data_IF_836235590426
#
_entry.id   IF_836235590426
#
_cell.length_a   1.000
_cell.length_b   1.000
_cell.length_c   1.000
_cell.angle_alpha   90.00
_cell.angle_beta   90.00
_cell.angle_gamma   90.00
#
_symmetry.space_group_name_H-M   'P 1'
#
loop_
_entity.id
_entity.type
_entity.pdbx_description
1 polymer ?
#
# COMPACT_ATOMS: atom_id res chain seq x y z
N UNK A 1 28.04 17.80 -4.43
CA UNK A 1 27.67 16.63 -4.35
C UNK A 1 26.26 17.02 -4.41
N UNK A 2 25.49 16.70 -5.42
CA UNK A 2 23.72 16.61 -5.38
C UNK A 2 23.38 15.80 -4.73
N UNK A 3 22.15 15.79 -3.90
CA UNK A 3 21.10 14.87 -3.48
C UNK A 3 20.03 14.42 -4.37
N UNK A 4 20.45 14.36 -5.79
CA UNK A 4 19.73 12.89 -7.06
C UNK A 4 20.01 11.47 -6.76
N UNK A 5 20.58 11.38 -5.52
CA UNK A 5 20.63 9.98 -4.99
C UNK A 5 19.77 9.52 -3.60
N UNK A 6 18.50 10.16 -3.96
CA UNK A 6 17.92 8.90 -3.08
C UNK A 6 16.14 8.96 -3.72
N UNK A 7 16.36 7.70 -4.08
CA UNK A 7 15.81 6.53 -3.73
C UNK A 7 15.64 5.10 -4.43
N UNK A 8 15.65 4.45 -4.04
CA UNK A 8 15.80 2.93 -4.07
C UNK A 8 14.79 2.39 -5.51
N UNK A 9 14.26 3.27 -6.38
CA UNK A 9 13.35 2.43 -7.18
C UNK A 9 14.30 1.88 -8.45
N UNK A 10 15.20 2.04 -8.65
CA UNK A 10 16.05 0.98 -9.93
C UNK A 10 17.45 0.91 -9.69
N UNK A 11 17.72 0.44 -8.19
CA UNK A 11 19.30 -0.03 -8.01
C UNK A 11 19.61 -0.78 -8.02
N UNK A 12 18.73 -2.06 -8.12
CA UNK A 12 18.83 -3.60 -8.00
C UNK A 12 18.04 -4.00 -9.52
N UNK A 13 17.60 -3.53 -10.10
CA UNK A 13 16.53 -4.26 -11.17
C UNK A 13 17.38 -3.99 -12.56
N UNK A 14 16.68 -3.76 -13.49
CA UNK A 14 16.62 -3.86 -14.94
C UNK A 14 16.04 -2.15 -15.44
N UNK A 15 15.27 -1.77 -14.14
CA UNK A 15 14.36 -0.56 -14.32
C UNK A 15 13.05 -1.01 -15.20
N UNK A 16 11.79 0.07 -16.00
CA UNK A 16 10.90 -0.52 -16.18
C UNK A 16 10.89 0.20 -17.61
N UNK A 17 9.47 -0.51 -18.90
CA UNK A 17 9.46 0.06 -19.70
C UNK A 17 8.92 1.68 -19.53
N UNK A 18 9.86 2.62 -20.56
CA UNK A 18 9.04 4.13 -20.66
C UNK A 18 9.47 4.19 -22.23
N UNK A 19 8.40 4.83 -22.78
CA UNK A 19 8.10 5.50 -23.99
C UNK A 19 7.74 7.21 -24.03
N UNK A 20 8.30 7.84 -25.05
CA UNK A 20 7.47 9.38 -24.92
C UNK A 20 5.93 9.12 -25.94
N UNK A 21 5.52 10.39 -25.80
CA UNK A 21 3.89 10.35 -26.18
C UNK A 21 3.63 9.63 -27.17
N UNK A 22 4.20 9.29 -28.32
CA UNK A 22 4.08 8.94 -29.56
C UNK A 22 4.63 7.43 -29.25
N UNK A 23 5.05 6.82 -28.83
CA UNK A 23 5.09 5.18 -28.44
C UNK A 23 6.65 4.98 -29.24
N UNK A 24 7.53 6.22 -29.84
CA UNK A 24 8.12 5.79 -31.07
C UNK A 24 9.54 5.84 -30.45
N UNK A 25 10.09 5.78 -29.39
CA UNK A 25 10.93 5.57 -28.43
C UNK A 25 10.80 4.87 -27.35
N UNK A 26 10.50 4.04 -27.51
CA UNK A 26 10.20 2.83 -26.30
C UNK A 26 11.57 2.15 -25.52
N UNK A 27 11.60 2.42 -24.46
CA UNK A 27 13.13 1.80 -23.68
C UNK A 27 12.72 1.13 -22.27
N UNK A 28 13.71 0.47 -21.95
CA UNK A 28 13.95 -0.30 -20.14
C UNK A 28 14.59 1.15 -20.32
N UNK A 29 13.87 1.97 -19.05
CA UNK A 29 14.85 2.88 -18.14
C UNK A 29 14.61 2.78 -16.61
N UNK A 30 15.64 3.31 -15.95
CA UNK A 30 15.49 3.63 -14.51
C UNK A 30 14.90 4.66 -14.68
N UNK A 31 13.76 5.09 -13.12
CA UNK A 31 13.08 5.52 -12.59
C UNK A 31 12.95 6.45 -12.16
N UNK A 32 13.02 7.97 -11.57
CA UNK A 32 13.30 8.65 -9.99
C UNK A 32 11.38 9.06 -9.81
N UNK A 33 12.01 8.72 -8.43
CA UNK A 33 10.73 8.80 -7.63
C UNK A 33 9.67 10.57 -7.87
N UNK A 34 8.47 10.03 -8.16
CA UNK A 34 7.54 11.87 -8.15
C UNK A 34 7.27 11.52 -6.76
N UNK A 35 7.40 12.67 -5.75
CA UNK A 35 6.77 13.21 -4.68
C UNK A 35 5.92 14.26 -4.67
N UNK A 36 5.74 14.70 -5.67
CA UNK A 36 4.43 15.90 -6.12
C UNK A 36 3.23 15.43 -5.94
N UNK A 37 2.79 16.12 -6.40
CA UNK A 37 1.01 15.94 -6.93
C UNK A 37 0.77 15.11 -8.56
N UNK A 38 2.29 15.25 -9.33
CA UNK A 38 2.56 14.76 -10.72
C UNK A 38 2.53 13.19 -10.24
N UNK A 39 3.32 12.86 -8.96
CA UNK A 39 3.11 11.16 -8.54
C UNK A 39 1.83 10.43 -8.86
N UNK A 40 0.32 11.46 -8.66
CA UNK A 40 -0.83 11.14 -9.06
C UNK A 40 -1.30 10.95 -10.62
N UNK A 41 -0.31 11.39 -11.23
CA UNK A 41 -0.96 11.12 -13.07
C UNK A 41 -0.29 10.02 -13.20
N UNK A 42 -1.02 9.33 -13.76
CA UNK A 42 -1.39 7.84 -14.54
C UNK A 42 0.10 7.57 -15.66
N UNK A 43 -0.01 9.04 -16.36
CA UNK A 43 1.25 9.34 -17.49
C UNK A 43 2.57 9.69 -17.25
N UNK A 44 2.89 9.51 -15.33
CA UNK A 44 3.94 9.94 -15.23
C UNK A 44 4.46 8.70 -14.28
N UNK A 45 5.55 8.08 -15.02
CA UNK A 45 6.19 6.67 -14.18
C UNK A 45 6.61 6.87 -12.79
N UNK A 46 7.30 7.90 -12.72
CA UNK A 46 7.78 8.27 -11.16
C UNK A 46 7.06 8.50 -10.15
N UNK A 47 5.30 7.96 -10.50
CA UNK A 47 4.24 7.98 -9.25
C UNK A 47 4.38 6.16 -9.03
N UNK A 48 4.76 5.08 -10.30
CA UNK A 48 4.80 4.37 -9.77
C UNK A 48 5.66 3.83 -8.45
N UNK A 49 6.79 4.50 -9.13
CA UNK A 49 7.95 3.98 -8.23
C UNK A 49 7.89 4.81 -6.55
N UNK A 50 7.38 5.94 -6.64
CA UNK A 50 7.19 6.74 -5.21
C UNK A 50 5.51 5.51 -4.16
N UNK A 51 4.74 5.38 -5.38
CA UNK A 51 4.03 4.69 -4.53
C UNK A 51 4.66 3.02 -4.22
N UNK A 52 5.15 2.42 -4.73
CA UNK A 52 5.51 1.54 -3.87
C UNK A 52 6.74 1.45 -2.85
N UNK A 53 7.23 2.12 -3.32
CA UNK A 53 8.18 2.91 -1.66
C UNK A 53 6.48 3.18 -0.53
N UNK A 54 5.98 4.00 -0.82
CA UNK A 54 5.08 4.77 0.36
C UNK A 54 4.07 3.20 0.71
N UNK A 55 3.37 2.36 -0.53
CA UNK A 55 2.83 1.25 0.45
C UNK A 55 3.37 0.40 0.93
N UNK A 56 4.63 0.03 0.03
CA UNK A 56 5.46 -1.23 0.82
C UNK A 56 5.83 -0.63 2.13
N UNK A 57 6.39 0.29 2.57
CA UNK A 57 5.92 1.39 4.30
C UNK A 57 5.09 1.20 4.93
N UNK A 58 4.30 1.41 4.30
CA UNK A 58 2.86 1.16 5.15
C UNK A 58 2.28 -0.14 5.69
N UNK A 59 2.64 -1.38 4.55
CA UNK A 59 2.23 -2.49 4.98
C UNK A 59 2.56 -2.83 5.79
N UNK A 60 4.11 -2.51 6.06
CA UNK A 60 5.53 -3.11 7.08
C UNK A 60 4.59 -2.44 8.49
N UNK A 61 4.32 -1.29 8.50
CA UNK A 61 3.87 -1.19 9.51
C UNK A 61 2.41 -1.54 9.74
N UNK A 62 1.63 -1.45 9.23
CA UNK A 62 0.46 -2.16 9.38
C UNK A 62 0.42 -3.72 9.24
N UNK A 63 0.90 -4.31 8.99
CA UNK A 63 1.70 -5.55 9.58
C UNK A 63 1.64 -5.92 10.51
N UNK A 64 2.88 -5.25 11.23
CA UNK A 64 3.33 -4.85 12.59
C UNK A 64 2.59 -4.59 13.62
N UNK A 65 1.79 -3.75 13.35
CA UNK A 65 0.46 -2.91 13.73
C UNK A 65 -0.82 -4.58 13.75
N UNK A 66 -0.76 -4.99 12.82
CA UNK A 66 -2.01 -6.36 13.31
C UNK A 66 -1.38 -7.27 14.20
N UNK A 67 0.14 -7.50 13.82
CA UNK A 67 0.65 -8.29 14.77
C UNK A 67 0.49 -8.04 16.25
N UNK A 68 0.77 -6.69 16.58
CA UNK A 68 0.57 -6.34 17.79
C UNK A 68 -0.50 -6.49 18.18
N UNK A 69 -1.63 -5.94 17.84
CA UNK A 69 -3.14 -5.89 17.94
C UNK A 69 -3.74 -7.31 17.84
N UNK A 70 -3.39 -8.53 17.11
CA UNK A 70 -3.63 -9.48 17.35
C UNK A 70 -3.33 -9.82 19.22
N UNK A 71 -2.38 -9.94 19.24
CA UNK A 71 -1.53 -10.23 20.37
C UNK A 71 -2.43 -9.80 21.95
N UNK A 72 -2.98 -8.32 21.28
CA UNK A 72 -2.96 -7.52 22.72
C UNK A 72 -4.64 -7.17 22.48
N UNK A 73 -5.46 -8.01 21.88
CA UNK A 73 -6.80 -7.75 22.15
C UNK A 73 -7.08 -7.31 23.26
N UNK A 74 -7.66 -6.25 23.35
CA UNK A 74 -8.66 -5.30 24.28
C UNK A 74 -10.00 -6.58 25.08
N UNK A 75 -10.44 -6.12 26.25
CA UNK A 75 -11.80 -7.28 26.87
C UNK A 75 -12.64 -6.27 25.85
N UNK A 76 -12.78 -5.24 25.53
CA UNK A 76 -14.05 -4.42 25.27
C UNK A 76 -13.91 -4.33 23.37
N UNK A 77 -12.77 -5.42 23.03
CA UNK A 77 -13.06 -5.56 21.91
C UNK A 77 -13.11 -7.08 21.11
N UNK A 78 -12.99 -8.24 22.58
CA UNK A 78 -13.38 -9.50 22.60
C UNK A 78 -15.26 -9.69 22.69
N UNK A 79 -15.76 -8.41 23.47
CA UNK A 79 -16.51 -8.31 24.08
C UNK A 79 -17.86 -7.83 22.28
N UNK A 80 -17.17 -6.77 22.02
CA UNK A 80 -17.92 -6.38 20.59
C UNK A 80 -17.98 -7.40 19.46
N UNK A 81 -17.18 -8.43 19.62
CA UNK A 81 -16.66 -9.20 18.38
C UNK A 81 -17.79 -10.32 18.62
N UNK A 82 -17.63 -11.13 20.08
CA UNK A 82 -18.75 -11.66 20.09
C UNK A 82 -20.07 -11.84 20.43
N UNK A 83 -20.61 -10.34 20.84
CA UNK A 83 -21.53 -9.67 20.51
C UNK A 83 -22.15 -9.74 19.32
N UNK A 84 -21.23 -9.09 18.41
CA UNK A 84 -21.92 -9.43 17.18
C UNK A 84 -22.43 -11.09 16.19
N UNK A 85 -21.25 -12.12 17.06
CA UNK A 85 -21.28 -13.41 16.71
C UNK A 85 -22.90 -13.65 17.35
N UNK A 86 -23.15 -13.61 18.82
CA UNK A 86 -24.02 -13.38 19.28
C UNK A 86 -25.69 -13.30 18.67
N UNK A 87 -24.97 -12.30 17.57
CA UNK A 87 -26.84 -11.46 17.27
C UNK A 87 -27.09 -12.38 15.81
N UNK A 88 -25.92 -12.67 14.94
CA UNK A 88 -25.72 -13.84 14.10
C UNK A 88 -26.43 -15.37 14.63
N UNK A 89 -25.96 -15.90 15.32
CA UNK A 89 -26.33 -17.07 15.81
C UNK A 89 -27.74 -17.40 16.58
N UNK A 90 -28.48 -15.97 17.20
CA UNK A 90 -29.47 -16.44 17.91
C UNK A 90 -30.51 -16.60 16.76
N UNK A 91 -31.51 -18.18 16.85
CA UNK A 91 -32.59 -18.21 16.12
C UNK A 91 -33.39 -17.61 16.70
N UNK A 92 -34.19 -16.93 15.88
CA UNK A 92 -35.37 -16.42 15.57
C UNK A 92 -36.10 -16.27 16.92
N UNK A 93 -35.71 -15.36 18.13
CA UNK A 93 -36.62 -15.49 19.26
C UNK A 93 -37.83 -15.84 19.43
N UNK A 94 -38.53 -17.26 19.49
CA UNK A 94 -40.06 -17.45 19.10
C UNK A 94 -41.28 -16.58 19.68
N UNK A 95 -41.83 -15.32 19.27
CA UNK A 95 -42.53 -14.79 19.53
C UNK A 95 -43.77 -15.47 19.80
N UNK A 96 -43.96 -15.83 20.73
CA UNK A 96 -45.12 -17.29 21.39
C UNK A 96 -45.32 -16.39 23.03
#
# INVERSE_FOLDING_TARGET
MRADRMLMACLYGPGIWVSDPYGLTGKVQSVNPAWGAEGFDPFVPGGIASHHIAAGTLGILAGLFHLKAISNKSPLSYEGEQSSQRMNTRPNARIN
#
